data_IF_541201526622
#
_entry.id   IF_541201526622
#
_cell.length_a   1.000
_cell.length_b   1.000
_cell.length_c   1.000
_cell.angle_alpha   90.00
_cell.angle_beta   90.00
_cell.angle_gamma   90.00
#
_symmetry.space_group_name_H-M   'P 1'
#
loop_
_entity.id
_entity.type
_entity.pdbx_description
1 polymer ?
#
# COMPACT_ATOMS: atom_id res chain seq x y z
N UNK A 1 14.92 3.57 -10.62
CA UNK A 1 13.86 3.72 -10.44
C UNK A 1 14.26 3.08 -8.34
N UNK A 2 13.44 3.05 -7.27
CA UNK A 2 14.21 2.62 -6.22
C UNK A 2 14.77 1.15 -6.26
N UNK A 3 14.29 0.25 -6.97
CA UNK A 3 14.29 -0.83 -7.13
C UNK A 3 15.89 -1.17 -7.99
N UNK A 4 16.55 0.00 -8.68
CA UNK A 4 17.75 -0.69 -9.17
C UNK A 4 18.70 -0.17 -7.71
N UNK A 5 18.53 -0.10 -6.86
CA UNK A 5 19.34 0.10 -5.60
C UNK A 5 19.44 -0.78 -4.63
N UNK A 6 18.28 -1.72 -4.47
CA UNK A 6 17.87 -3.26 -4.05
C UNK A 6 18.47 -4.35 -3.84
N UNK A 7 19.83 -4.11 -3.23
CA UNK A 7 20.60 -5.20 -3.25
C UNK A 7 20.64 -6.64 -2.14
N UNK A 8 19.85 -7.04 -1.83
CA UNK A 8 19.76 -7.97 -0.47
C UNK A 8 18.77 -9.24 -0.59
N UNK A 9 18.75 -9.81 0.61
CA UNK A 9 18.15 -11.35 1.00
C UNK A 9 16.95 -10.75 0.89
N UNK A 10 16.17 -11.72 0.01
CA UNK A 10 14.15 -11.48 -0.30
C UNK A 10 13.64 -12.19 0.97
N UNK A 11 14.37 -13.59 1.24
CA UNK A 11 14.23 -14.65 2.06
C UNK A 11 13.88 -14.35 3.93
N UNK A 12 14.94 -13.63 4.08
CA UNK A 12 14.80 -12.62 5.38
C UNK A 12 14.34 -11.16 5.54
N UNK A 13 13.30 -10.56 6.49
CA UNK A 13 13.15 -9.36 6.44
C UNK A 13 14.67 -8.37 6.99
N UNK A 14 14.73 -7.27 6.67
CA UNK A 14 15.80 -6.55 7.29
C UNK A 14 15.34 -6.24 8.73
N UNK A 15 16.37 -5.48 9.33
CA UNK A 15 15.93 -5.81 10.85
C UNK A 15 15.55 -3.47 10.54
N UNK A 16 15.70 -2.86 9.43
CA UNK A 16 15.07 -1.52 9.66
C UNK A 16 13.62 -1.71 9.13
N UNK A 17 13.00 -2.82 8.60
CA UNK A 17 11.51 -3.44 8.56
C UNK A 17 11.17 -2.68 10.51
N UNK A 18 11.75 -3.17 11.42
CA UNK A 18 11.16 -3.07 12.72
C UNK A 18 11.84 -1.39 13.08
N UNK A 19 10.40 -0.89 13.22
CA UNK A 19 10.99 0.34 13.98
C UNK A 19 9.26 1.27 13.97
N UNK A 20 9.80 2.23 14.98
CA UNK A 20 8.70 2.65 15.66
C UNK A 20 8.75 4.42 15.61
N UNK A 21 8.41 4.87 15.01
CA UNK A 21 8.78 6.57 14.67
C UNK A 21 7.26 7.44 14.37
N UNK A 22 7.41 8.64 14.81
CA UNK A 22 6.43 9.64 14.50
C UNK A 22 5.90 9.78 13.31
N UNK A 23 5.10 9.78 12.64
CA UNK A 23 4.63 10.14 11.21
C UNK A 23 5.40 11.29 10.51
N UNK A 24 5.10 11.84 11.10
CA UNK A 24 6.08 13.52 10.25
C UNK A 24 7.75 13.24 9.99
N UNK A 25 8.43 12.60 11.25
CA UNK A 25 9.95 11.66 11.10
C UNK A 25 9.70 10.50 10.04
N UNK A 26 9.05 9.49 9.63
CA UNK A 26 8.79 8.89 8.69
C UNK A 26 9.02 9.87 7.43
N UNK A 27 8.43 10.99 6.87
CA UNK A 27 8.05 11.51 6.09
C UNK A 27 9.51 12.54 5.90
N UNK A 28 9.90 12.88 7.02
CA UNK A 28 11.37 13.68 7.04
C UNK A 28 12.35 13.01 6.52
N UNK A 29 12.37 11.41 7.03
CA UNK A 29 13.40 10.51 6.53
C UNK A 29 13.51 10.29 5.95
N UNK A 30 12.23 9.91 5.15
CA UNK A 30 12.30 9.50 3.22
C UNK A 30 12.75 10.70 2.59
N UNK A 31 12.53 11.82 2.72
CA UNK A 31 13.10 12.53 2.00
C UNK A 31 14.39 12.90 2.13
N UNK A 32 15.10 12.67 3.06
CA UNK A 32 16.93 12.88 3.48
C UNK A 32 17.12 11.77 2.67
N UNK A 33 16.57 10.49 2.64
CA UNK A 33 16.85 9.42 1.65
C UNK A 33 16.87 9.55 0.25
N UNK A 34 16.27 10.09 -0.09
CA UNK A 34 15.51 9.96 -1.63
C UNK A 34 16.42 11.34 -2.48
N UNK A 35 16.99 12.46 -1.23
CA UNK A 35 17.79 13.30 -1.67
C UNK A 35 19.52 12.82 -1.59
N UNK A 36 19.52 11.67 -0.42
CA UNK A 36 20.80 10.83 -0.85
C UNK A 36 21.00 9.94 -2.01
N UNK A 37 20.03 9.23 -2.69
CA UNK A 37 19.74 8.44 -3.84
C UNK A 37 19.71 8.95 -5.07
N UNK A 38 19.30 10.33 -5.02
CA UNK A 38 19.33 10.97 -6.54
C UNK A 38 19.76 10.66 -8.05
N UNK A 39 19.90 10.33 -8.86
CA UNK A 39 19.89 9.97 -9.73
C UNK A 39 21.11 10.91 -10.42
N UNK A 40 22.24 10.07 -10.48
CA UNK A 40 23.29 11.64 -10.97
C UNK A 40 24.65 12.09 -9.64
N UNK A 41 23.82 11.97 -8.55
CA UNK A 41 24.67 11.42 -7.15
C UNK A 41 25.32 10.35 -6.56
N UNK A 42 24.67 8.98 -7.23
CA UNK A 42 25.04 7.68 -6.43
C UNK A 42 24.89 6.84 -8.00
N UNK A 43 25.83 6.27 -7.90
CA UNK A 43 25.89 4.94 -8.91
C UNK A 43 25.24 3.94 -8.31
N UNK A 44 24.18 3.12 -8.51
CA UNK A 44 22.85 2.20 -8.34
C UNK A 44 24.06 0.64 -7.64
N UNK A 45 24.91 0.87 -8.31
CA UNK A 45 26.00 -0.48 -8.18
C UNK A 45 26.73 0.30 -6.86
N UNK A 46 26.94 0.98 -6.00
CA UNK A 46 27.35 1.35 -4.84
C UNK A 46 27.00 0.59 -3.94
N UNK A 47 27.45 0.23 -3.32
CA UNK A 47 27.19 -0.94 -2.02
C UNK A 47 26.81 -0.07 -0.86
N UNK A 48 26.81 1.66 -0.45
CA UNK A 48 26.96 2.38 0.45
C UNK A 48 25.88 3.20 0.12
N UNK A 49 24.78 2.69 -0.88
CA UNK A 49 23.42 3.41 -1.18
C UNK A 49 22.34 2.33 -0.85
N UNK A 50 22.74 0.85 -0.42
CA UNK A 50 21.77 -0.40 -0.57
C UNK A 50 21.24 -0.59 0.66
N UNK A 51 21.62 0.54 1.61
CA UNK A 51 21.15 0.25 3.23
C UNK A 51 20.07 1.15 3.22
N UNK A 52 20.66 2.57 2.32
CA UNK A 52 19.20 3.51 2.79
C UNK A 52 18.28 3.22 1.43
N UNK A 53 18.18 2.62 0.36
CA UNK A 53 17.63 2.24 -0.58
C UNK A 53 16.80 0.87 0.24
N UNK A 54 17.35 0.27 0.87
CA UNK A 54 16.66 -0.60 2.29
C UNK A 54 15.28 -0.41 2.94
N UNK A 55 15.93 1.12 3.71
CA UNK A 55 15.36 1.79 4.49
C UNK A 55 14.31 2.55 4.11
N UNK A 56 14.40 3.50 3.24
CA UNK A 56 13.41 3.96 2.11
C UNK A 56 12.38 3.00 1.54
N UNK A 57 12.72 1.89 0.94
CA UNK A 57 11.75 0.77 0.63
C UNK A 57 10.94 0.42 2.00
N UNK A 58 11.33 -0.18 3.00
CA UNK A 58 10.35 -0.35 4.00
C UNK A 58 9.44 0.94 5.02
N UNK A 59 10.44 2.34 4.70
CA UNK A 59 9.83 3.45 5.23
C UNK A 59 8.53 3.78 4.46
N UNK A 60 8.42 3.64 3.06
CA UNK A 60 7.15 4.59 2.30
C UNK A 60 5.94 3.85 2.70
N UNK A 61 5.48 2.32 3.08
CA UNK A 61 4.89 2.72 3.18
C UNK A 61 3.92 2.70 4.32
N UNK A 62 4.69 3.56 5.24
CA UNK A 62 3.99 3.75 6.58
C UNK A 62 3.49 5.01 6.28
N UNK A 63 3.83 5.86 5.10
CA UNK A 63 3.54 7.03 4.59
C UNK A 63 1.43 6.95 4.19
N UNK A 64 1.61 5.63 3.50
CA UNK A 64 0.15 5.49 2.92
C UNK A 64 -0.38 4.42 4.36
N UNK A 65 -0.32 3.93 5.24
CA UNK A 65 -0.32 2.81 5.93
C UNK A 65 -1.31 3.85 6.92
N UNK A 66 -0.71 5.13 7.34
CA UNK A 66 -1.21 6.03 8.54
C UNK A 66 -2.23 7.14 7.89
N UNK A 67 -2.25 7.20 6.56
CA UNK A 67 -3.43 8.02 5.88
C UNK A 67 -4.53 7.75 5.51
N UNK A 68 -4.57 6.03 5.26
CA UNK A 68 -5.28 5.60 4.94
C UNK A 68 -6.02 4.78 6.48
N UNK A 69 -5.38 4.19 7.72
CA UNK A 69 -6.37 4.53 9.36
C UNK A 69 -6.58 5.82 9.19
N UNK A 70 -6.34 6.91 8.97
CA UNK A 70 -6.87 8.51 9.00
C UNK A 70 -8.60 8.58 8.06
N UNK A 71 -8.12 7.58 7.34
CA UNK A 71 -9.09 8.43 6.39
C UNK A 71 -10.67 7.21 6.73
N UNK A 72 -10.34 5.41 6.96
CA UNK A 72 -11.32 4.65 7.45
C UNK A 72 -11.72 5.49 8.96
N UNK A 73 -10.72 5.77 9.87
CA UNK A 73 -11.68 6.01 11.18
C UNK A 73 -12.67 7.24 10.96
N UNK A 74 -12.13 8.21 9.97
CA UNK A 74 -13.15 9.18 10.19
C UNK A 74 -14.33 9.38 9.22
N UNK A 75 -14.16 7.74 8.24
CA UNK A 75 -15.02 7.83 7.23
C UNK A 75 -16.00 6.35 8.10
N UNK A 76 -15.80 6.03 9.28
CA UNK A 76 -16.39 5.30 9.77
C UNK A 76 -17.40 5.55 11.47
N UNK A 77 -16.75 6.76 11.73
CA UNK A 77 -16.85 7.79 12.77
C UNK A 77 -16.62 6.94 13.81
N UNK A 78 -15.28 6.71 13.94
CA UNK A 78 -14.44 6.05 14.54
C UNK A 78 -12.97 7.05 15.62
N UNK A 79 -13.32 7.17 16.82
CA UNK A 79 -12.19 8.37 17.14
C UNK A 79 -10.77 8.14 16.73
N UNK A 80 -10.24 9.89 16.18
CA UNK A 80 -9.41 9.88 15.96
C UNK A 80 -7.79 9.52 16.84
N UNK A 81 -7.51 7.86 17.25
CA UNK A 81 -6.94 8.04 18.34
C UNK A 81 -5.41 7.94 17.83
N UNK A 82 -4.53 8.84 18.44
CA UNK A 82 -3.39 9.16 17.33
C UNK A 82 -2.07 7.84 17.97
N UNK A 83 -2.61 7.05 18.92
CA UNK A 83 -1.99 5.62 19.42
C UNK A 83 -2.76 4.63 19.84
N UNK A 84 -4.02 4.30 19.21
CA UNK A 84 -4.73 3.48 19.84
C UNK A 84 -5.56 2.65 17.76
N UNK A 85 -5.23 2.01 17.75
CA UNK A 85 -5.80 0.64 16.47
C UNK A 85 -6.81 0.73 17.45
N UNK A 86 -8.25 0.22 16.31
CA UNK A 86 -9.28 -0.40 17.17
C UNK A 86 -10.02 -1.11 15.87
N UNK A 87 -10.66 -2.36 16.47
CA UNK A 87 -11.19 -2.80 15.46
C UNK A 87 -12.82 -2.12 14.65
N UNK A 88 -12.76 -2.32 14.08
CA UNK A 88 -14.13 -1.54 12.79
C UNK A 88 -14.64 -2.52 12.64
N UNK A 89 -15.93 -2.43 13.12
CA UNK A 89 -17.23 -3.30 13.02
C UNK A 89 -18.44 -2.30 12.39
N UNK A 90 -18.31 -3.14 11.11
CA UNK A 90 -18.93 -2.08 9.52
C UNK A 90 -20.52 -2.12 10.36
N UNK A 91 -20.89 -3.11 11.29
CA UNK A 91 -22.48 -3.05 11.57
C UNK A 91 -22.70 -2.41 12.62
N UNK A 92 -21.75 -1.69 13.48
CA UNK A 92 -21.65 -0.77 14.46
C UNK A 92 -22.22 0.27 14.01
N UNK A 93 -23.18 0.90 15.38
CA UNK A 93 -23.65 2.32 14.71
C UNK A 93 -22.38 3.22 15.07
N UNK A 94 -22.70 4.43 14.45
CA UNK A 94 -21.52 5.22 13.88
C UNK A 94 -21.52 5.89 15.71
N UNK A 95 -20.05 6.02 15.83
CA UNK A 95 -19.73 6.45 17.34
C UNK A 95 -19.58 7.80 17.58
N UNK A 96 -19.15 8.81 16.59
CA UNK A 96 -19.51 10.39 15.71
C UNK A 96 -19.33 10.27 14.18
N UNK A 97 -20.32 11.12 13.91
CA UNK A 97 -20.56 11.68 12.80
C UNK A 97 -19.87 12.76 12.08
N UNK A 98 -18.74 12.80 11.53
CA UNK A 98 -17.94 13.83 10.75
C UNK A 98 -18.67 14.42 10.22
N UNK A 99 -18.30 15.65 9.59
CA UNK A 99 -18.37 16.27 8.39
C UNK A 99 -18.62 15.82 7.30
N UNK A 100 -19.35 16.23 6.20
CA UNK A 100 -18.75 15.47 4.84
C UNK A 100 -17.37 16.59 3.89
N UNK A 101 -17.18 17.36 3.89
CA UNK A 101 -15.88 17.91 4.12
C UNK A 101 -14.72 17.60 4.74
N UNK A 102 -14.90 17.02 5.88
CA UNK A 102 -14.01 16.17 6.84
C UNK A 102 -13.53 14.57 6.30
N UNK A 103 -14.59 14.16 5.48
CA UNK A 103 -14.68 12.64 5.14
C UNK A 103 -13.82 13.24 3.63
N UNK A 104 -14.46 13.82 3.01
CA UNK A 104 -13.22 14.23 1.52
C UNK A 104 -12.39 14.57 2.07
N UNK A 105 -11.86 15.45 2.77
CA UNK A 105 -10.09 16.06 2.69
C UNK A 105 -9.48 14.71 3.40
N UNK A 106 -10.05 13.82 4.27
CA UNK A 106 -9.26 12.23 4.68
C UNK A 106 -8.94 11.47 3.67
N UNK A 107 -10.06 11.20 2.28
CA UNK A 107 -10.23 10.54 1.27
C UNK A 107 -9.02 11.43 0.58
N UNK A 108 -8.49 12.23 0.33
CA UNK A 108 -8.02 12.94 -0.74
C UNK A 108 -6.67 12.76 -0.24
N UNK A 109 -6.61 12.74 1.41
CA UNK A 109 -5.17 13.07 1.92
C UNK A 109 -4.60 11.41 1.86
N UNK A 110 -5.63 10.43 1.52
CA UNK A 110 -4.78 9.30 1.38
C UNK A 110 -4.29 8.91 -0.09
N UNK A 111 -5.23 9.01 -1.05
CA UNK A 111 -4.93 9.54 -2.57
C UNK A 111 -3.48 9.92 -2.18
N UNK A 112 -3.27 11.29 -2.16
CA UNK A 112 -1.99 12.35 -1.70
C UNK A 112 -1.20 11.65 -1.22
N UNK A 113 -0.96 10.64 0.18
CA UNK A 113 -0.16 9.69 0.32
C UNK A 113 0.38 8.36 -0.42
N UNK A 114 -0.49 7.71 -1.02
CA UNK A 114 -0.45 7.15 -2.10
C UNK A 114 0.88 7.61 -3.40
N UNK A 115 0.34 8.79 -3.75
CA UNK A 115 0.97 9.62 -4.84
C UNK A 115 2.31 10.36 -4.02
N UNK A 116 2.51 10.60 -2.71
CA UNK A 116 3.44 10.45 -2.29
C UNK A 116 5.09 9.61 -2.04
N UNK A 117 4.13 8.40 -1.46
CA UNK A 117 4.88 7.21 -1.43
C UNK A 117 5.41 6.47 -2.40
N UNK A 118 4.81 6.37 -4.10
CA UNK A 118 5.24 6.29 -5.38
C UNK A 118 6.38 7.73 -5.81
N UNK A 119 5.94 8.56 -5.57
CA UNK A 119 7.28 9.46 -5.36
C UNK A 119 8.37 9.17 -5.19
N UNK A 120 8.51 8.94 -3.90
CA UNK A 120 9.81 8.05 -3.17
C UNK A 120 10.49 6.88 -3.67
N UNK A 121 9.60 5.98 -3.83
CA UNK A 121 10.02 4.74 -4.86
C UNK A 121 10.35 5.44 -6.65
N UNK A 122 10.19 6.49 -6.91
CA UNK A 122 10.44 6.84 -7.49
C UNK A 122 12.08 7.72 -8.09
N UNK A 123 12.27 7.62 -6.44
CA UNK A 123 13.42 8.52 -6.41
C UNK A 123 13.49 9.88 -7.18
N UNK A 124 12.06 10.58 -7.14
CA UNK A 124 11.33 11.74 -7.82
C UNK A 124 12.35 13.18 -7.40
N UNK A 125 13.06 14.09 -8.11
CA UNK A 125 13.90 15.12 -7.64
C UNK A 125 13.07 15.72 -7.03
N UNK A 126 11.79 15.87 -7.33
CA UNK A 126 10.90 16.88 -6.16
C UNK A 126 10.05 16.41 -5.10
N UNK A 127 10.63 14.89 -4.48
CA UNK A 127 9.99 14.62 -3.32
C UNK A 127 10.40 15.67 -2.29
N UNK A 128 11.39 16.13 -2.05
CA UNK A 128 11.65 16.99 -0.58
C UNK A 128 10.36 18.06 -0.24
N UNK A 129 10.23 18.64 -1.70
CA UNK A 129 9.22 19.66 -1.61
C UNK A 129 7.55 19.32 -1.35
N UNK A 130 7.12 17.82 -2.38
CA UNK A 130 6.39 17.15 -1.86
C UNK A 130 5.76 16.69 -0.79
N UNK A 131 7.31 16.02 -0.04
CA UNK A 131 6.76 15.59 1.42
C UNK A 131 6.62 16.83 2.29
N UNK A 132 7.19 18.33 2.14
CA UNK A 132 7.00 19.21 2.82
C UNK A 132 5.59 19.80 3.21
N UNK A 133 5.13 19.90 1.47
CA UNK A 133 3.18 20.10 0.87
C UNK A 133 2.44 19.69 1.78
N UNK A 134 3.18 18.01 1.65
CA UNK A 134 2.55 17.18 2.18
C UNK A 134 2.31 17.34 3.78
N UNK A 135 3.26 17.82 4.44
CA UNK A 135 3.35 17.36 5.99
C UNK A 135 2.41 18.73 6.34
N UNK A 136 2.40 19.98 6.09
CA UNK A 136 1.70 21.17 5.99
C UNK A 136 0.21 21.01 6.12
N UNK A 137 0.04 19.86 5.11
CA UNK A 137 -1.68 19.72 4.86
C UNK A 137 -2.08 18.78 5.91
N UNK A 138 -0.83 18.44 6.79
CA UNK A 138 -1.91 17.35 7.84
C UNK A 138 -2.43 17.65 8.34
N UNK A 139 -3.91 17.06 8.68
CA UNK A 139 -4.58 17.56 10.13
C UNK A 139 -3.28 17.06 11.68
N UNK A 140 -4.56 18.23 12.46
CA UNK A 140 -4.29 18.41 13.82
C UNK A 140 -3.52 17.06 14.89
N UNK A 141 -2.28 16.88 15.27
CA UNK A 141 -1.86 15.50 15.78
C UNK A 141 -1.31 14.86 15.21
N UNK A 142 -1.60 14.47 13.50
CA UNK A 142 -1.35 13.32 12.58
C UNK A 142 0.03 13.50 12.49
N UNK A 143 1.11 14.34 12.38
CA UNK A 143 2.14 14.68 11.93
C UNK A 143 3.05 13.92 13.41
N UNK A 144 2.16 14.18 14.69
CA UNK A 144 2.93 13.13 15.59
C UNK A 144 2.36 11.62 15.65
N UNK A 145 1.48 11.41 15.27
CA UNK A 145 1.21 10.23 15.19
C UNK A 145 2.08 8.95 15.59
N UNK A 146 2.19 7.94 16.19
CA UNK A 146 3.51 7.20 16.70
C UNK A 146 3.31 5.83 15.66
N UNK A 147 4.16 5.89 14.78
CA UNK A 147 3.67 4.45 13.69
C UNK A 147 4.59 3.19 14.09
N UNK A 148 4.31 2.26 14.64
CA UNK A 148 5.36 1.05 14.44
C UNK A 148 5.12 -0.01 13.40
N UNK A 149 5.92 -0.11 12.62
CA UNK A 149 6.43 -1.15 12.20
C UNK A 149 7.26 -2.61 12.34
N UNK A 150 6.47 -3.67 12.14
CA UNK A 150 7.41 -5.13 12.59
C UNK A 150 7.51 -5.99 11.13
N UNK A 151 8.57 -6.51 11.42
CA UNK A 151 9.25 -7.73 10.28
C UNK A 151 7.69 -8.93 10.24
N UNK A 152 7.90 -8.73 8.49
CA UNK A 152 6.59 -9.41 8.47
C UNK A 152 6.98 -10.63 6.89
N UNK A 153 8.19 -11.51 7.22
CA UNK A 153 8.27 -12.16 6.38
C UNK A 153 8.25 -12.76 4.73
N UNK A 154 6.61 -12.87 5.16
CA UNK A 154 5.97 -13.02 3.47
C UNK A 154 5.98 -11.97 2.82
N UNK A 155 5.36 -10.58 4.02
CA UNK A 155 5.54 -9.28 2.98
C UNK A 155 7.07 -8.96 2.54
N UNK A 156 7.32 -9.29 3.28
CA UNK A 156 8.81 -8.79 2.40
C UNK A 156 9.61 -9.57 1.09
N UNK A 157 8.96 -11.14 1.46
CA UNK A 157 9.74 -12.08 0.38
C UNK A 157 8.85 -11.86 -1.04
N UNK A 158 7.41 -11.20 -1.00
CA UNK A 158 6.37 -10.78 -1.94
C UNK A 158 6.69 -9.10 -1.94
N UNK A 159 7.39 -8.83 -1.59
CA UNK A 159 7.61 -7.52 -2.17
C UNK A 159 9.17 -7.48 -2.88
N UNK A 160 9.87 -8.60 -3.52
CA UNK A 160 11.02 -8.65 -4.15
C UNK A 160 10.58 -7.83 -5.77
N UNK A 161 11.06 -7.38 -5.99
CA UNK A 161 10.75 -6.57 -7.32
C UNK A 161 11.06 -7.23 -8.57
N UNK A 162 11.61 -8.23 -8.73
CA UNK A 162 11.81 -9.22 -9.64
C UNK A 162 10.36 -10.16 -10.17
N UNK A 163 9.59 -10.41 -8.58
CA UNK A 163 8.47 -11.20 -8.66
C UNK A 163 7.48 -9.92 -9.09
N UNK A 164 7.21 -9.18 -8.52
CA UNK A 164 6.39 -7.85 -8.79
C UNK A 164 6.58 -7.49 -10.75
N UNK A 165 7.73 -7.69 -11.15
CA UNK A 165 7.44 -7.80 -12.44
C UNK A 165 7.20 -8.46 -13.09
N UNK A 166 7.51 -9.92 -12.45
CA UNK A 166 6.45 -10.75 -13.09
C UNK A 166 4.91 -11.10 -13.21
N UNK A 167 4.46 -10.79 -12.08
CA UNK A 167 2.90 -10.49 -11.99
C UNK A 167 2.78 -9.36 -13.10
N UNK A 168 3.44 -7.60 -13.20
CA UNK A 168 2.97 -6.40 -13.97
C UNK A 168 3.27 -7.12 -15.66
N UNK A 169 4.03 -8.47 -16.05
CA UNK A 169 4.23 -8.74 -17.37
C UNK A 169 3.20 -9.71 -17.11
N UNK A 170 1.92 -10.20 -16.55
CA UNK A 170 1.05 -11.03 -16.53
C UNK A 170 0.12 -10.14 -16.83
N UNK A 171 0.23 -9.28 -16.04
CA UNK A 171 -1.11 -8.16 -16.05
C UNK A 171 -1.36 -7.67 -17.84
N UNK A 172 0.00 -7.49 -18.10
CA UNK A 172 -0.13 -6.75 -19.02
C UNK A 172 -0.46 -7.38 -20.17
N UNK A 173 -0.15 -8.23 -20.51
CA UNK A 173 -0.57 -9.89 -21.26
C UNK A 173 -1.99 -9.85 -21.26
N UNK A 174 -2.63 -9.57 -20.33
CA UNK A 174 -3.78 -9.14 -20.06
C UNK A 174 -4.57 -8.29 -20.50
N UNK A 175 -3.81 -7.05 -20.61
CA UNK A 175 -4.37 -5.95 -20.64
C UNK A 175 -4.14 -4.94 -19.43
N UNK A 176 -3.52 -3.64 -19.65
CA UNK A 176 -3.27 -2.84 -18.85
C UNK A 176 -4.41 -2.18 -18.14
N UNK A 177 -4.60 -2.24 -16.79
CA UNK A 177 -5.64 -1.43 -15.93
C UNK A 177 -5.43 0.00 -15.62
N UNK A 178 -6.68 0.31 -15.80
CA UNK A 178 -6.45 2.09 -15.50
C UNK A 178 -6.32 1.65 -13.88
N UNK A 179 -6.71 1.54 -12.51
CA UNK A 179 -6.76 1.28 -11.23
C UNK A 179 -6.08 -0.23 -10.43
N UNK A 180 -5.24 -0.22 -9.97
CA UNK A 180 -5.11 -1.22 -8.73
C UNK A 180 -5.50 -1.52 -7.56
N UNK A 181 -6.22 -1.88 -7.26
CA UNK A 181 -6.82 -1.84 -5.73
C UNK A 181 -6.14 -3.28 -4.92
N UNK A 182 -5.10 -2.89 -3.91
CA UNK A 182 -4.54 -3.85 -3.12
C UNK A 182 -5.08 -4.11 -1.40
N UNK A 183 -4.89 -5.65 -1.30
CA UNK A 183 -5.66 -5.74 -0.06
C UNK A 183 -4.33 -4.57 1.13
N UNK A 184 -4.61 -4.05 2.04
CA UNK A 184 -3.94 -3.55 2.85
C UNK A 184 -3.62 -4.07 4.14
N UNK A 185 -2.68 -4.55 5.21
CA UNK A 185 -1.70 -3.52 4.71
C UNK A 185 -0.36 -4.22 3.96
N UNK A 186 -0.57 -5.83 3.70
CA UNK A 186 0.55 -6.55 3.23
C UNK A 186 1.09 -6.44 1.85
N UNK A 187 0.37 -5.53 0.84
CA UNK A 187 0.41 -5.14 -0.66
C UNK A 187 0.45 -3.81 -0.58
N UNK A 188 0.87 -3.34 0.33
CA UNK A 188 1.35 -1.35 0.38
C UNK A 188 2.71 -1.83 -0.39
N UNK A 189 3.42 -2.05 0.21
CA UNK A 189 4.70 -2.30 -0.46
C UNK A 189 5.22 -3.18 -2.22
N UNK A 190 4.19 -4.39 -2.10
CA UNK A 190 4.28 -4.32 -3.44
C UNK A 190 3.15 -3.56 -4.85
N UNK A 191 2.14 -3.49 -4.01
CA UNK A 191 1.29 -2.27 -4.65
C UNK A 191 2.17 -0.91 -5.33
N UNK A 192 2.69 -0.13 -4.18
CA UNK A 192 3.43 0.92 -4.51
C UNK A 192 4.33 0.94 -6.08
N UNK A 193 4.93 -0.31 -5.70
CA UNK A 193 6.11 -0.53 -7.45
C UNK A 193 5.43 -1.28 -8.40
N UNK A 194 4.12 -2.61 -8.10
CA UNK A 194 3.48 -2.28 -8.96
C UNK A 194 2.51 -1.38 -10.19
N UNK A 195 2.43 -0.53 -9.48
CA UNK A 195 1.38 0.60 -9.98
C UNK A 195 2.44 1.58 -10.78
N UNK A 196 4.03 1.38 -10.67
CA UNK A 196 4.80 2.06 -11.41
C UNK A 196 5.00 1.23 -12.90
N UNK A 197 4.92 -0.01 -12.94
CA UNK A 197 5.29 -1.12 -13.48
C UNK A 197 4.10 -1.28 -14.71
N UNK A 198 3.00 -1.08 -13.96
CA UNK A 198 1.67 -0.61 -14.98
C UNK A 198 1.07 0.51 -15.60
N UNK A 199 1.77 1.48 -14.55
CA UNK A 199 1.45 3.41 -15.35
C UNK A 199 -0.27 3.10 -14.96
N UNK A 200 -0.53 3.03 -13.65
CA UNK A 200 -2.12 2.91 -13.25
C UNK A 200 -1.95 3.61 -12.01
N UNK A 201 -3.13 3.95 -12.10
CA UNK A 201 -3.74 4.40 -10.36
C UNK A 201 -3.48 3.19 -9.16
N UNK A 202 -3.80 3.62 -8.13
CA UNK A 202 -3.74 2.58 -6.90
C UNK A 202 -4.29 3.14 -5.61
N UNK A 203 -4.58 2.21 -5.11
CA UNK A 203 -6.21 2.27 -4.41
C UNK A 203 -5.65 0.93 -3.51
N UNK A 204 -5.84 1.47 -1.95
CA UNK A 204 -5.75 0.28 -0.84
C UNK A 204 -7.21 0.01 -0.45
N UNK A 205 -7.04 -1.05 0.11
CA UNK A 205 -8.66 -1.60 1.25
C UNK A 205 -8.45 -2.55 2.10
N UNK A 206 -8.68 -2.05 3.06
CA UNK A 206 -8.33 -2.47 4.40
C UNK A 206 -9.49 -3.63 4.93
N UNK A 207 -8.99 -4.62 5.53
CA UNK A 207 -9.45 -5.91 6.11
C UNK A 207 -9.48 -5.71 7.42
N UNK A 208 -8.47 -5.40 8.46
CA UNK A 208 -8.61 -4.94 9.45
C UNK A 208 -7.83 -3.98 9.75
N UNK A 209 -7.36 -3.48 11.31
CA UNK A 209 -6.82 -2.97 11.54
C UNK A 209 -5.66 -2.99 12.13
N UNK A 210 -5.74 -4.54 12.66
CA UNK A 210 -4.57 -5.36 13.12
C UNK A 210 -4.28 -6.95 12.94
N UNK A 211 -5.14 -7.51 11.51
CA UNK A 211 -4.87 -8.36 10.92
C UNK A 211 -5.63 -9.38 12.01
N UNK A 212 -6.90 -8.94 12.33
CA UNK A 212 -7.40 -9.86 13.83
C UNK A 212 -8.70 -10.23 12.91
N UNK A 213 -9.41 -11.40 12.76
CA UNK A 213 -10.45 -11.04 12.20
C UNK A 213 -10.61 -10.90 11.20
N UNK A 214 -10.39 -10.66 9.66
CA UNK A 214 -10.36 -10.61 8.85
C UNK A 214 -11.96 -10.73 7.96
N UNK A 215 -12.89 -10.48 8.16
CA UNK A 215 -14.04 -11.10 7.68
C UNK A 215 -14.41 -10.57 6.14
N UNK A 216 -14.47 -9.15 6.10
CA UNK A 216 -14.35 -8.53 4.90
C UNK A 216 -13.50 -7.11 4.83
N UNK A 217 -13.13 -6.62 3.41
CA UNK A 217 -12.46 -5.51 3.82
C UNK A 217 -13.30 -4.38 4.54
N UNK A 218 -12.54 -3.46 4.99
CA UNK A 218 -13.71 -1.78 5.24
C UNK A 218 -13.38 -1.62 3.67
N UNK A 219 -14.86 -0.87 3.48
CA UNK A 219 -15.03 -0.51 1.97
C UNK A 219 -16.02 0.64 2.85
N UNK A 220 -15.87 2.43 2.59
CA UNK A 220 -16.71 3.30 2.51
C UNK A 220 -17.67 3.26 1.10
N UNK A 221 -18.82 4.41 1.61
CA UNK A 221 -19.20 4.74 0.24
C UNK A 221 -18.26 5.60 -0.91
N UNK A 222 -17.04 6.10 -0.44
CA UNK A 222 -16.26 7.17 -1.23
C UNK A 222 -15.12 5.67 -1.89
N UNK A 223 -15.01 5.11 -1.65
CA UNK A 223 -13.73 3.79 -2.03
C UNK A 223 -15.37 3.33 -3.17
N UNK A 224 -16.71 2.86 -2.77
CA UNK A 224 -17.50 2.36 -3.96
C UNK A 224 -17.55 3.47 -4.91
N UNK A 225 -17.70 4.41 -4.66
CA UNK A 225 -17.51 5.66 -5.77
C UNK A 225 -16.32 5.24 -6.39
N UNK A 226 -15.46 5.36 -5.58
CA UNK A 226 -14.39 5.62 -6.70
C UNK A 226 -14.33 4.38 -7.63
N UNK A 227 -14.45 2.77 -7.16
CA UNK A 227 -14.56 1.61 -7.90
C UNK A 227 -15.86 1.85 -8.96
N UNK A 228 -16.56 2.21 -8.63
CA UNK A 228 -17.87 2.82 -9.66
C UNK A 228 -17.54 3.58 -10.38
N UNK A 229 -16.68 4.49 -10.44
CA UNK A 229 -16.05 5.24 -11.43
C UNK A 229 -15.30 4.94 -12.66
N UNK A 230 -14.62 3.50 -12.71
CA UNK A 230 -14.24 2.55 -13.19
C UNK A 230 -15.14 1.36 -14.35
N UNK A 231 -16.81 1.80 -14.22
CA UNK A 231 -16.96 1.12 -15.14
C UNK A 231 -17.29 -0.09 -14.68
N UNK A 232 -17.44 -1.32 -15.39
CA UNK A 232 -17.68 -2.55 -15.25
C UNK A 232 -16.80 -3.04 -14.53
N UNK A 233 -15.66 -2.67 -14.12
CA UNK A 233 -14.22 -3.13 -13.50
C UNK A 233 -13.13 -3.82 -14.33
N UNK A 234 -13.16 -3.97 -15.85
CA UNK A 234 -12.79 -4.76 -17.05
C UNK A 234 -11.20 -4.43 -16.72
N UNK A 235 -11.07 -3.01 -16.31
CA UNK A 235 -9.77 -2.11 -16.18
C UNK A 235 -9.53 -2.08 -14.71
N UNK A 236 -10.01 -2.90 -13.67
CA UNK A 236 -9.81 -2.68 -12.40
C UNK A 236 -8.57 -4.12 -12.12
N UNK A 237 -7.75 -3.90 -11.53
CA UNK A 237 -6.76 -5.38 -11.15
C UNK A 237 -6.66 -5.09 -9.48
N UNK A 238 -7.58 -6.01 -8.59
CA UNK A 238 -7.43 -6.43 -7.44
C UNK A 238 -6.41 -7.59 -7.06
N UNK A 239 -5.18 -6.63 -6.24
CA UNK A 239 -4.11 -7.59 -6.27
C UNK A 239 -3.89 -7.97 -4.13
N UNK A 240 -3.54 -8.93 -3.90
CA UNK A 240 -2.68 -8.99 -2.67
C UNK A 240 -1.08 -9.64 -3.02
N UNK A 241 -0.29 -9.59 -1.85
CA UNK A 241 1.53 -9.03 -2.04
C UNK A 241 1.63 -11.14 -1.75
N UNK A 242 0.49 -11.83 -1.35
CA UNK A 242 1.18 -13.41 -0.88
C UNK A 242 -0.51 -13.99 -0.83
N UNK A 243 -1.09 -15.18 -1.74
CA UNK A 243 -2.47 -16.05 -1.32
C UNK A 243 -1.68 -17.34 -0.88
N UNK A 244 -1.43 -17.31 0.28
CA UNK A 244 -1.48 -18.67 0.58
C UNK A 244 -2.41 -19.68 0.96
N UNK A 245 -3.49 -19.18 2.19
CA UNK A 245 -4.74 -19.74 1.81
C UNK A 245 -5.56 -19.27 0.41
N UNK A 246 -5.39 -17.95 -0.05
CA UNK A 246 -6.00 -17.24 -0.90
C UNK A 246 -7.36 -16.53 0.04
N UNK A 247 -7.79 -16.86 1.21
CA UNK A 247 -8.60 -16.34 1.54
C UNK A 247 -8.77 -14.76 1.70
N UNK A 248 -7.73 -14.51 1.74
CA UNK A 248 -7.67 -12.54 1.78
C UNK A 248 -8.03 -11.94 0.36
N UNK A 249 -7.46 -12.06 -0.72
CA UNK A 249 -7.99 -12.29 -2.46
C UNK A 249 -9.28 -12.44 -2.56
N UNK A 250 -9.50 -13.78 -1.87
CA UNK A 250 -10.77 -14.66 -2.44
C UNK A 250 -11.98 -13.04 -1.91
N UNK A 251 -11.83 -13.21 -0.48
CA UNK A 251 -12.97 -12.55 0.23
C UNK A 251 -12.56 -10.92 -0.71
N UNK A 252 -11.61 -10.01 -0.91
CA UNK A 252 -11.41 -8.78 -1.93
C UNK A 252 -11.82 -9.28 -3.08
N UNK A 253 -11.43 -9.94 -3.48
CA UNK A 253 -12.22 -10.28 -5.15
C UNK A 253 -13.55 -10.26 -4.70
N UNK A 254 -14.45 -11.15 -4.17
CA UNK A 254 -16.22 -11.09 -3.72
C UNK A 254 -16.60 -9.53 -3.40
N UNK A 255 -16.08 -9.00 -2.33
CA UNK A 255 -16.54 -7.21 -2.24
C UNK A 255 -16.72 -6.69 -3.38
N UNK A 256 -15.43 -6.40 -3.94
CA UNK A 256 -14.86 -5.35 -4.81
C UNK A 256 -15.87 -5.45 -6.09
N UNK A 257 -15.98 -7.06 -6.36
CA UNK A 257 -16.48 -7.58 -7.70
C UNK A 257 -18.36 -7.44 -7.57
N UNK A 258 -18.74 -7.01 -6.42
CA UNK A 258 -20.09 -6.47 -6.08
C UNK A 258 -20.58 -5.45 -6.80
N UNK A 259 -18.96 -4.29 -6.90
CA UNK A 259 -19.37 -3.23 -7.70
C UNK A 259 -18.64 -3.28 -9.03
N UNK A 260 -17.65 -3.87 -9.18
CA UNK A 260 -17.21 -3.83 -10.64
C UNK A 260 -17.18 -5.49 -10.97
N UNK A 261 -17.81 -6.29 -11.42
CA UNK A 261 -17.90 -7.59 -11.76
C UNK A 261 -16.89 -8.45 -12.66
N UNK A 262 -16.15 -6.95 -13.55
CA UNK A 262 -15.41 -7.84 -14.18
C UNK A 262 -13.65 -7.46 -13.74
N UNK A 263 -13.80 -7.15 -12.58
CA UNK A 263 -12.21 -6.71 -12.06
C UNK A 263 -11.48 -8.17 -12.20
N UNK A 264 -10.20 -7.73 -11.91
CA UNK A 264 -9.08 -9.22 -12.39
C UNK A 264 -8.27 -9.06 -11.30
N UNK A 265 -7.92 -10.40 -10.98
CA UNK A 265 -7.15 -10.87 -9.97
C UNK A 265 -5.89 -10.77 -9.88
N UNK A 266 -4.99 -10.34 -9.05
CA UNK A 266 -3.80 -10.75 -8.47
C UNK A 266 -3.16 -11.32 -7.94
N UNK A 267 -2.05 -11.74 -7.53
CA UNK A 267 -1.09 -12.06 -6.19
C UNK A 267 0.76 -12.27 -6.69
N UNK A 268 1.46 -11.74 -6.27
CA UNK A 268 2.94 -11.81 -6.16
C UNK A 268 3.22 -12.89 -6.00
N UNK A 269 3.08 -13.20 -5.41
CA UNK A 269 3.11 -15.15 -4.27
C UNK A 269 1.86 -15.50 -4.63
N UNK A 270 2.18 -17.39 -5.10
CA UNK A 270 0.90 -17.69 -4.62
C UNK A 270 1.75 -19.22 -4.45
N UNK A 271 1.04 -19.50 -3.27
CA UNK A 271 1.05 -21.03 -2.68
C UNK A 271 0.63 -21.82 -3.29
N UNK A 272 0.75 -23.32 -4.06
CA UNK A 272 0.46 -23.97 -4.86
C UNK A 272 -0.63 -24.69 -4.21
N UNK A 273 -0.52 -25.06 -3.03
CA UNK A 273 -1.65 -25.45 -2.08
C UNK A 273 -2.90 -24.28 -1.73
N UNK A 274 -2.58 -22.76 -3.01
CA UNK A 274 -4.19 -22.29 -2.22
C UNK A 274 -5.32 -22.84 -3.04
N UNK A 275 -6.75 -22.58 -2.70
CA UNK A 275 -7.38 -22.86 -3.12
C UNK A 275 -8.00 -21.44 -4.40
N UNK A 276 -7.42 -20.42 -4.13
CA UNK A 276 -7.94 -18.99 -5.28
C UNK A 276 -6.68 -19.58 -6.06
N UNK A 277 -7.23 -19.26 -6.85
CA UNK A 277 -6.68 -19.38 -8.61
C UNK A 277 -6.84 -18.03 -9.07
N UNK A 278 -6.15 -16.80 -8.49
CA UNK A 278 -6.07 -15.29 -9.02
C UNK A 278 -5.66 -15.32 -10.89
N UNK A 279 -6.63 -14.45 -11.23
CA UNK A 279 -6.02 -14.57 -13.19
C UNK A 279 -4.57 -14.42 -13.53
N UNK A 280 -3.83 -13.80 -12.07
CA UNK A 280 -2.32 -13.30 -12.99
C UNK A 280 -1.54 -13.74 -11.61
N UNK A 281 -0.03 -14.26 -11.69
CA UNK A 281 0.78 -14.93 -10.86
C UNK A 281 2.09 -14.58 -11.18
N UNK A 282 2.71 -13.79 -10.23
CA UNK A 282 4.11 -13.35 -10.62
C UNK A 282 5.05 -14.64 -10.35
N UNK A 283 4.67 -15.26 -9.07
CA UNK A 283 5.20 -16.46 -8.84
C UNK A 283 4.29 -17.39 -7.92
N UNK A 284 4.52 -18.49 -8.57
CA UNK A 284 3.74 -19.81 -7.70
C UNK A 284 5.46 -20.70 -6.69
N UNK A 285 4.83 -20.38 -5.27
CA UNK A 285 5.34 -20.80 -4.63
C UNK A 285 5.40 -22.19 -4.08
N UNK A 286 6.43 -23.64 -3.95
CA UNK A 286 6.25 -24.64 -3.68
C UNK A 286 7.24 -24.39 -2.46
N UNK A 287 5.89 -24.73 -1.31
CA UNK A 287 7.39 -24.93 0.41
C UNK A 287 7.85 -26.21 -0.28
#
# INVERSE_FOLDING_TARGET
>A
MIDEFLFCDWDEPPDAMNFERPYGEVIGKAADIVASLSPGRVDAADPRSWDAARELYVLAPAIVNVALNHSVCVQFGLPLHPTEYFEVDQDAPEQVRYPTDVEDEAFDLLARSIALARAAYRLDPGFGVLAAEYRVGLPHGLNGFMYTSKQDKYTWRAAEPAKIRSLADSVLKGGRPEIAIGAAHGSIMAGLFLAELLACDLWFLRFSMFKRNDRAPVVSARDEALIRAHGDGSKILIFDEDSASGTTLSILSGSVKEMAPKARTGAVIRHASSGFRPDYVGRVWWD
#
